data_IF_491277248932
#
_entry.id   IF_491277248932
#
_cell.length_a   1.000
_cell.length_b   1.000
_cell.length_c   1.000
_cell.angle_alpha   90.00
_cell.angle_beta   90.00
_cell.angle_gamma   90.00
#
_symmetry.space_group_name_H-M   'P 1'
#
loop_
_entity.id
_entity.type
_entity.pdbx_description
1 polymer ?
#
# COMPACT_ATOMS: atom_id res chain seq x y z
N UNK A 1 -32.18 3.47 -8.88
CA UNK A 1 -31.26 2.25 -9.93
C UNK A 1 -29.81 3.12 -10.17
N UNK A 2 -30.30 4.93 -10.18
CA UNK A 2 -28.98 5.23 -11.02
C UNK A 2 -27.67 5.38 -10.50
N UNK A 3 -28.10 5.67 -8.94
CA UNK A 3 -27.23 5.33 -8.04
C UNK A 3 -26.10 4.35 -7.95
N UNK A 4 -26.85 3.13 -7.75
CA UNK A 4 -25.99 2.28 -7.43
C UNK A 4 -25.01 1.67 -8.48
N UNK A 5 -25.47 1.93 -9.62
CA UNK A 5 -24.55 1.88 -11.33
C UNK A 5 -23.31 3.16 -11.35
N UNK A 6 -23.37 3.78 -10.60
CA UNK A 6 -22.50 4.68 -10.53
C UNK A 6 -21.38 4.44 -9.73
N UNK A 7 -21.93 4.16 -8.13
CA UNK A 7 -21.10 3.07 -7.47
C UNK A 7 -20.21 2.16 -7.53
N UNK A 8 -20.60 0.83 -8.15
CA UNK A 8 -20.58 0.19 -8.81
C UNK A 8 -19.45 0.63 -9.64
N UNK A 9 -19.29 1.33 -10.60
CA UNK A 9 -18.09 2.01 -11.29
C UNK A 9 -17.47 2.28 -11.11
N UNK A 10 -17.43 3.37 -9.70
CA UNK A 10 -16.61 4.09 -8.70
C UNK A 10 -15.60 2.72 -8.44
N UNK A 11 -16.23 2.11 -7.67
CA UNK A 11 -15.64 0.81 -7.11
C UNK A 11 -14.63 0.39 -8.19
N UNK A 12 -15.00 -0.36 -9.30
CA UNK A 12 -13.97 -0.93 -10.50
C UNK A 12 -13.14 0.19 -10.66
N UNK A 13 -13.16 1.21 -11.11
CA UNK A 13 -12.17 2.23 -11.44
C UNK A 13 -10.62 2.51 -10.20
N UNK A 14 -11.57 2.27 -8.85
CA UNK A 14 -10.45 2.61 -7.78
C UNK A 14 -9.93 0.82 -7.93
N UNK A 15 -10.42 -0.75 -8.07
CA UNK A 15 -9.79 -1.50 -8.28
C UNK A 15 -9.05 -1.59 -9.17
N UNK A 16 -9.27 -1.19 -10.25
CA UNK A 16 -7.91 -1.09 -11.20
C UNK A 16 -6.84 0.05 -11.26
N UNK A 17 -7.57 1.07 -10.30
CA UNK A 17 -5.96 1.96 -9.86
C UNK A 17 -5.10 1.35 -8.81
N UNK A 18 -5.76 0.73 -8.18
CA UNK A 18 -4.88 -0.03 -7.29
C UNK A 18 -4.35 -1.14 -7.65
N UNK A 19 -5.09 -1.88 -8.65
CA UNK A 19 -3.86 -2.87 -9.56
C UNK A 19 -2.66 -2.34 -10.27
N UNK A 20 -3.05 -0.89 -10.75
CA UNK A 20 -1.83 -0.35 -11.48
C UNK A 20 -0.83 -0.08 -10.61
N UNK A 21 -1.40 0.37 -9.52
CA UNK A 21 -0.58 0.86 -8.34
C UNK A 21 0.16 -0.47 -7.82
N UNK A 22 -0.16 -1.62 -7.32
CA UNK A 22 0.97 -2.54 -7.01
C UNK A 22 1.36 -3.16 -8.12
N UNK A 23 1.10 -3.36 -9.47
CA UNK A 23 1.98 -3.82 -10.64
C UNK A 23 3.17 -2.72 -10.70
N UNK A 24 3.04 -1.21 -10.41
CA UNK A 24 4.02 -0.61 -10.74
C UNK A 24 4.99 -0.54 -9.54
N UNK A 25 4.50 -1.06 -7.80
CA UNK A 25 5.25 -1.80 -6.83
C UNK A 25 6.32 -2.98 -7.36
N UNK A 26 5.32 -3.45 -7.86
CA UNK A 26 6.53 -5.05 -8.19
C UNK A 26 7.66 -4.55 -9.12
N UNK A 27 7.45 -3.44 -10.01
CA UNK A 27 8.09 -3.91 -11.20
C UNK A 27 9.48 -2.66 -10.53
N UNK A 28 8.96 -1.63 -10.01
CA UNK A 28 9.91 -0.72 -8.80
C UNK A 28 10.94 -1.90 -8.01
N UNK A 29 10.25 -2.57 -7.40
CA UNK A 29 11.29 -3.87 -7.01
C UNK A 29 12.01 -5.00 -7.24
N UNK A 30 11.52 -5.20 -8.53
CA UNK A 30 12.32 -5.91 -9.90
C UNK A 30 13.56 -4.98 -10.10
N UNK A 31 13.33 -3.84 -10.50
CA UNK A 31 14.56 -2.76 -10.78
C UNK A 31 15.19 -2.43 -9.73
N UNK A 32 14.92 -2.46 -8.68
CA UNK A 32 16.01 -2.56 -7.52
C UNK A 32 17.04 -4.22 -6.97
N UNK A 33 16.32 -5.31 -6.99
CA UNK A 33 16.62 -6.28 -6.79
C UNK A 33 17.65 -6.22 -8.23
N UNK A 34 17.37 -6.17 -9.26
CA UNK A 34 19.01 -5.74 -10.42
C UNK A 34 19.48 -4.98 -9.99
N UNK A 35 19.64 -3.48 -9.49
CA UNK A 35 20.59 -2.75 -9.32
C UNK A 35 21.46 -3.24 -8.27
N UNK A 36 20.76 -3.82 -7.05
CA UNK A 36 21.50 -4.57 -6.06
C UNK A 36 22.50 -5.92 -6.52
N UNK A 37 22.02 -6.71 -7.35
CA UNK A 37 23.00 -7.36 -8.39
C UNK A 37 24.31 -6.29 -9.26
N UNK A 38 24.08 -5.80 -9.72
CA UNK A 38 24.48 -5.55 -10.53
C UNK A 38 26.00 -4.63 -9.61
N UNK A 39 25.24 -4.08 -8.71
CA UNK A 39 26.37 -3.47 -7.51
C UNK A 39 27.10 -4.97 -6.75
N UNK A 40 27.06 -5.96 -6.27
CA UNK A 40 27.48 -7.17 -5.06
C UNK A 40 28.77 -7.14 -7.06
N UNK A 41 27.86 -7.55 -8.21
CA UNK A 41 28.94 -7.79 -9.42
C UNK A 41 29.55 -7.36 -9.60
N UNK A 42 29.86 -5.71 -9.61
CA UNK A 42 30.87 -4.89 -9.79
C UNK A 42 32.01 -4.86 -8.14
N UNK A 43 31.61 -5.25 -7.74
CA UNK A 43 32.28 -4.92 -6.49
C UNK A 43 33.47 -6.28 -6.26
N UNK A 44 32.56 -7.40 -6.85
CA UNK A 44 33.59 -8.96 -7.22
C UNK A 44 34.56 -8.37 -8.30
N UNK A 45 33.99 -7.78 -9.46
CA UNK A 45 34.94 -7.41 -10.49
C UNK A 45 36.35 -6.30 -10.10
N UNK A 46 36.02 -5.76 -9.02
CA UNK A 46 36.93 -4.64 -8.63
C UNK A 46 37.94 -5.55 -8.06
N UNK A 47 37.78 -6.36 -6.91
CA UNK A 47 38.28 -7.44 -6.24
C UNK A 47 39.34 -8.18 -7.10
N UNK A 48 38.48 -9.01 -8.31
CA UNK A 48 39.29 -9.31 -9.57
C UNK A 48 40.26 -8.74 -10.13
N UNK A 49 40.05 -7.88 -10.24
CA UNK A 49 41.08 -6.76 -11.05
C UNK A 49 41.91 -6.51 -10.70
N UNK A 50 41.79 -6.32 -8.75
CA UNK A 50 43.08 -5.88 -8.16
C UNK A 50 44.42 -6.92 -7.97
N UNK A 51 43.50 -8.19 -7.98
CA UNK A 51 44.75 -9.30 -7.69
C UNK A 51 46.07 -9.78 -8.61
N UNK A 52 46.28 -8.93 -10.11
CA UNK A 52 47.13 -9.41 -11.06
C UNK A 52 48.23 -8.37 -10.88
N UNK A 53 47.69 -7.28 -10.04
CA UNK A 53 48.47 -5.71 -10.38
C UNK A 53 50.07 -6.24 -9.31
N UNK A 54 50.03 -7.06 -8.24
CA UNK A 54 51.32 -6.86 -7.59
C UNK A 54 52.50 -6.95 -7.94
N UNK A 55 52.90 -7.29 -9.48
CA UNK A 55 53.98 -7.87 -9.97
C UNK A 55 54.51 -7.15 -11.08
N UNK A 56 54.26 -6.47 -11.20
CA UNK A 56 54.70 -5.08 -11.95
C UNK A 56 54.59 -4.02 -11.56
N UNK A 57 53.85 -3.49 -10.65
CA UNK A 57 53.74 -1.92 -10.29
C UNK A 57 54.27 -1.42 -9.28
N UNK A 58 54.86 -0.60 -9.29
CA UNK A 58 55.88 0.12 -7.77
C UNK A 58 54.99 0.63 -6.56
N UNK A 59 55.50 0.47 -5.77
CA UNK A 59 55.12 0.69 -4.01
C UNK A 59 54.46 1.90 -4.00
N UNK A 60 54.40 2.92 -4.95
CA UNK A 60 53.92 4.30 -4.93
C UNK A 60 52.32 4.47 -5.79
N UNK A 61 52.67 3.26 -7.08
CA UNK A 61 51.42 3.10 -7.36
C UNK A 61 50.21 2.36 -6.56
N UNK A 62 51.22 1.00 -6.20
CA UNK A 62 50.51 -0.04 -5.72
C UNK A 62 49.71 0.55 -4.23
N UNK A 63 50.46 1.61 -3.60
CA UNK A 63 49.61 2.91 -2.71
C UNK A 63 48.16 3.28 -3.04
N UNK A 64 48.40 4.42 -3.81
CA UNK A 64 47.95 4.99 -4.95
C UNK A 64 46.15 3.88 -5.16
N UNK A 65 46.92 3.22 -5.64
CA UNK A 65 45.63 1.77 -6.46
C UNK A 65 44.91 1.61 -4.98
N UNK A 66 45.60 1.36 -3.59
CA UNK A 66 45.01 1.27 -2.67
C UNK A 66 43.74 2.13 -2.08
N UNK A 67 44.84 3.37 -2.41
CA UNK A 67 43.91 4.52 -1.62
C UNK A 67 42.52 4.97 -2.38
N UNK A 68 42.09 4.50 -3.82
CA UNK A 68 41.26 4.77 -4.61
C UNK A 68 40.43 3.89 -4.91
N UNK A 69 40.89 2.22 -4.19
CA UNK A 69 40.32 0.89 -3.90
C UNK A 69 38.96 1.15 -2.96
N UNK A 70 40.12 1.66 -1.48
CA UNK A 70 39.16 2.06 -0.50
C UNK A 70 38.30 3.04 -0.71
N UNK A 71 38.83 4.56 -1.18
CA UNK A 71 37.37 5.67 -1.80
C UNK A 71 36.40 5.09 -2.29
N UNK A 72 36.51 4.46 -3.64
CA UNK A 72 35.57 3.81 -4.02
C UNK A 72 34.97 2.71 -3.32
N UNK A 73 35.54 2.19 -2.50
CA UNK A 73 34.92 0.81 -1.37
C UNK A 73 33.68 1.58 -0.69
N UNK A 74 34.27 3.02 0.29
CA UNK A 74 33.67 3.81 1.14
C UNK A 74 32.27 4.21 0.56
N UNK A 75 32.45 5.05 -0.53
CA UNK A 75 31.67 5.74 -1.33
C UNK A 75 30.60 4.51 -1.84
N UNK A 76 31.04 3.30 -2.63
CA UNK A 76 29.85 1.80 -2.70
C UNK A 76 28.85 1.84 -1.65
N UNK A 77 29.51 1.46 -0.44
CA UNK A 77 28.75 1.54 1.15
C UNK A 77 27.53 2.23 1.14
N UNK A 78 28.16 3.47 1.20
CA UNK A 78 27.76 4.84 1.89
C UNK A 78 26.05 5.04 1.03
N UNK A 79 26.60 5.11 -0.02
CA UNK A 79 25.50 4.98 -1.12
C UNK A 79 24.43 3.37 -1.35
N UNK A 80 25.03 2.31 -0.72
CA UNK A 80 24.25 1.16 -0.40
C UNK A 80 23.91 1.42 1.18
N UNK A 81 24.05 2.13 1.84
CA UNK A 81 23.53 2.36 2.96
C UNK A 81 22.08 3.42 2.66
N UNK A 82 22.39 4.62 2.11
CA UNK A 82 21.85 5.39 1.59
C UNK A 82 20.50 4.92 0.90
N UNK A 83 20.57 3.68 -0.18
CA UNK A 83 20.08 2.90 -0.43
C UNK A 83 19.19 2.02 0.26
N UNK A 84 19.47 1.52 1.29
CA UNK A 84 19.02 0.63 2.21
C UNK A 84 17.77 1.38 3.03
N UNK A 85 18.13 2.70 3.21
CA UNK A 85 17.58 3.46 4.47
C UNK A 85 16.39 4.39 3.50
N UNK A 86 16.29 4.45 1.96
CA UNK A 86 15.67 4.81 1.24
C UNK A 86 14.02 3.50 1.31
N UNK A 87 14.92 2.34 0.89
CA UNK A 87 14.03 1.24 0.62
C UNK A 87 12.81 1.25 1.80
N UNK A 88 13.68 1.40 3.51
CA UNK A 88 12.91 1.21 4.44
C UNK A 88 11.94 2.29 4.32
N UNK A 89 11.79 3.43 3.59
CA UNK A 89 11.06 4.16 3.63
C UNK A 89 9.69 4.14 3.14
N UNK A 90 10.02 3.57 1.81
CA UNK A 90 9.02 2.77 0.84
C UNK A 90 8.35 1.79 1.50
N UNK A 91 8.66 0.75 2.04
CA UNK A 91 8.18 -0.02 2.29
C UNK A 91 7.38 0.58 3.56
N UNK A 92 7.62 1.21 4.70
CA UNK A 92 6.62 1.89 5.51
C UNK A 92 5.92 2.60 5.31
N UNK A 93 6.09 3.66 3.68
CA UNK A 93 4.97 4.02 3.18
C UNK A 93 4.01 3.08 2.16
N UNK A 94 4.36 2.08 1.97
CA UNK A 94 3.39 1.00 1.37
C UNK A 94 2.71 0.23 2.51
N UNK A 95 3.31 0.17 3.69
CA UNK A 95 2.21 -0.82 4.80
C UNK A 95 1.27 0.23 5.18
N UNK A 96 2.05 1.59 5.20
CA UNK A 96 0.73 2.54 5.77
C UNK A 96 -0.04 2.70 4.69
N UNK A 97 -0.16 2.88 3.61
CA UNK A 97 -1.49 3.22 2.15
C UNK A 97 -2.43 1.24 2.42
N UNK A 98 -1.52 0.82 2.75
CA UNK A 98 -2.33 -0.63 2.99
C UNK A 98 -3.46 -0.61 4.09
N UNK A 99 -2.73 -0.53 5.38
CA UNK A 99 -3.52 -0.16 6.37
C UNK A 99 -4.62 0.67 6.66
N UNK A 100 -4.28 1.81 5.92
CA UNK A 100 -5.28 2.96 5.52
C UNK A 100 -6.36 2.38 4.61
N UNK A 101 -6.06 1.40 3.96
CA UNK A 101 -7.24 0.81 2.67
C UNK A 101 -7.87 -0.11 3.26
N UNK A 102 -7.25 -0.61 4.38
CA UNK A 102 -8.11 -1.98 5.09
C UNK A 102 -8.60 -1.16 6.34
N UNK A 103 -8.28 -0.21 6.67
CA UNK A 103 -9.33 0.52 7.95
C UNK A 103 -10.60 1.74 6.88
N UNK A 104 -10.49 1.97 5.33
CA UNK A 104 -11.27 2.47 4.77
C UNK A 104 -12.24 1.62 4.10
N UNK A 105 -11.65 0.03 4.00
CA UNK A 105 -13.03 -0.69 3.70
C UNK A 105 -13.47 -1.22 5.06
N UNK A 106 -13.41 -0.97 6.33
CA UNK A 106 -13.87 -1.61 7.13
C UNK A 106 -14.81 -0.96 7.75
N UNK A 107 -14.59 0.72 7.49
CA UNK A 107 -15.46 2.01 8.08
C UNK A 107 -16.50 1.95 6.98
N UNK A 108 -16.11 1.96 5.75
CA UNK A 108 -17.53 1.44 4.80
C UNK A 108 -18.35 0.41 5.21
N UNK A 109 -18.06 -0.95 5.41
CA UNK A 109 -18.86 -1.86 5.62
C UNK A 109 -19.67 -1.72 7.36
N UNK A 110 -19.24 -0.80 8.08
CA UNK A 110 -19.55 -0.44 9.56
C UNK A 110 -20.90 0.32 8.99
N UNK A 111 -20.70 1.53 8.39
CA UNK A 111 -21.22 3.04 7.70
C UNK A 111 -22.38 1.80 7.03
N UNK A 112 -22.23 1.15 5.96
CA UNK A 112 -23.31 0.07 5.58
C UNK A 112 -24.80 -0.58 6.24
N UNK A 113 -23.48 -1.35 7.48
CA UNK A 113 -24.33 -1.82 8.71
C UNK A 113 -24.92 -0.52 9.20
N UNK A 114 -24.70 0.15 9.24
CA UNK A 114 -25.63 1.33 10.56
C UNK A 114 -26.72 1.51 9.29
N UNK A 115 -26.78 2.44 8.32
CA UNK A 115 -27.70 2.48 7.35
C UNK A 115 -28.85 1.24 7.10
N UNK A 116 -28.31 0.38 7.19
CA UNK A 116 -29.23 -1.30 7.23
C UNK A 116 -30.06 -0.84 8.73
N UNK A 117 -29.31 -0.64 9.99
CA UNK A 117 -30.19 -0.84 10.72
C UNK A 117 -30.89 0.08 11.22
N UNK A 118 -30.57 1.28 11.09
CA UNK A 118 -31.57 2.49 11.13
C UNK A 118 -32.85 2.70 10.05
N UNK A 119 -32.34 1.83 8.78
CA UNK A 119 -33.63 1.53 8.08
C UNK A 119 -34.59 0.81 8.69
N UNK A 120 -34.55 -0.69 9.39
CA UNK A 120 -34.95 -1.53 10.00
C UNK A 120 -35.69 -0.88 10.85
N UNK A 121 -35.05 0.25 12.01
CA UNK A 121 -35.56 0.73 13.41
C UNK A 121 -36.51 1.90 12.71
N UNK A 122 -36.62 2.14 11.34
CA UNK A 122 -37.56 3.11 11.04
C UNK A 122 -38.91 2.39 10.48
N UNK A 123 -38.75 1.31 9.42
CA UNK A 123 -40.15 0.44 9.21
C UNK A 123 -40.50 -0.41 10.42
N UNK A 124 -39.88 -0.57 11.45
CA UNK A 124 -40.52 -1.12 12.72
C UNK A 124 -41.20 0.10 13.37
N UNK A 125 -40.93 1.26 13.39
CA UNK A 125 -41.55 2.34 13.84
C UNK A 125 -42.69 3.05 12.67
N UNK A 126 -42.88 2.28 11.94
CA UNK A 126 -44.10 2.90 10.91
C UNK A 126 -44.87 1.40 10.91
N UNK A 127 -44.62 0.44 11.00
CA UNK A 127 -45.05 -0.50 11.75
C UNK A 127 -45.71 -0.63 12.38
N UNK A 128 -45.43 -0.34 13.79
CA UNK A 128 -46.11 -0.25 15.06
C UNK A 128 -46.97 1.42 14.91
N UNK A 129 -46.80 2.48 13.94
CA UNK A 129 -47.54 3.22 13.93
C UNK A 129 -48.87 3.12 13.47
N UNK A 130 -48.63 2.25 12.26
CA UNK A 130 -49.79 1.72 11.64
C UNK A 130 -50.95 0.94 12.39
N UNK A 131 -50.32 -0.17 13.62
CA UNK A 131 -50.82 -1.30 14.36
C UNK A 131 -51.82 -0.22 15.21
N UNK A 132 -50.93 1.01 15.82
CA UNK A 132 -51.48 1.42 16.81
C UNK A 132 -52.38 2.63 16.13
N UNK A 133 -52.82 2.98 15.25
CA UNK A 133 -53.76 4.11 14.53
C UNK A 133 -54.86 2.88 13.78
N UNK A 134 -54.60 1.90 13.38
CA UNK A 134 -55.94 0.64 13.12
C UNK A 134 -56.46 0.48 14.70
N UNK A 135 -55.78 -0.39 15.54
CA UNK A 135 -56.00 -0.44 16.84
C UNK A 135 -57.04 0.94 17.55
N UNK A 136 -56.88 2.33 17.14
CA UNK A 136 -57.31 3.40 17.58
C UNK A 136 -58.94 3.37 16.59
N UNK A 137 -58.58 2.95 15.25
CA UNK A 137 -59.95 3.58 14.29
C UNK A 137 -61.08 2.28 15.00
N UNK A 138 -60.87 0.85 14.97
CA UNK A 138 -61.82 -0.29 15.62
C UNK A 138 -62.76 0.26 16.92
N UNK A 139 -61.13 1.23 17.73
CA UNK A 139 -61.80 1.35 18.94
C UNK A 139 -62.99 2.66 18.97
N UNK A 140 -62.74 3.42 18.02
CA UNK A 140 -63.54 4.45 18.00
C UNK A 140 -64.85 4.20 17.26
N UNK A 141 -65.01 2.84 16.26
CA UNK A 141 -66.21 2.83 15.08
C UNK A 141 -66.87 1.86 16.48
N UNK A 142 -66.56 1.17 17.71
CA UNK A 142 -66.98 0.52 18.92
C UNK A 142 -67.68 1.69 19.49
N UNK A 143 -67.63 2.65 19.57
CA UNK A 143 -68.41 3.59 20.44
C UNK A 143 -69.68 4.23 19.28
N UNK A 144 -69.59 4.11 18.41
CA UNK A 144 -70.82 4.72 17.57
C UNK A 144 -72.08 4.07 17.17
N UNK A 145 -71.44 2.21 17.79
CA UNK A 145 -72.73 1.58 17.52
C UNK A 145 -73.10 1.16 18.49
#
# INVERSE_FOLDING_TARGET
MRSAKRAARVREVQERLLQVRVSELEEAARRRDAVHQARDAWSGRLMEAAAPRQASISSAEWTLWQHWAAFVAGRVAELGNQLDAAERKVEQCREATLDQWKWAKTWGMLEERAAEEERHCRERREEKDREEAFLLRLAGESREG
#
